data_IF_320512810060
#
_entry.id   IF_320512810060
#
_cell.length_a   1.000
_cell.length_b   1.000
_cell.length_c   1.000
_cell.angle_alpha   90.00
_cell.angle_beta   90.00
_cell.angle_gamma   90.00
#
_symmetry.space_group_name_H-M   'P 1'
#
loop_
_entity.id
_entity.type
_entity.pdbx_description
1 polymer ?
#
# COMPACT_ATOMS: atom_id res chain seq x y z
N UNK A 1 25.42 12.13 -7.43
CA UNK A 1 25.01 12.85 -6.19
C UNK A 1 25.47 12.40 -4.91
N UNK A 2 25.53 11.03 -4.53
CA UNK A 2 26.03 10.42 -3.56
C UNK A 2 27.69 10.75 -3.14
N UNK A 3 28.37 10.78 -4.25
CA UNK A 3 29.77 11.41 -4.22
C UNK A 3 29.76 12.62 -3.85
N UNK A 4 29.01 13.52 -4.30
CA UNK A 4 29.54 14.79 -3.36
C UNK A 4 28.51 14.96 -1.70
N UNK A 5 27.83 13.75 -1.51
CA UNK A 5 27.12 13.75 0.11
C UNK A 5 28.41 12.96 1.01
N UNK A 6 28.82 12.22 0.42
CA UNK A 6 30.12 11.65 0.95
C UNK A 6 30.82 12.17 2.50
N UNK A 7 31.27 13.33 1.71
CA UNK A 7 32.04 14.25 2.33
C UNK A 7 31.59 15.12 3.42
N UNK A 8 30.89 15.13 3.64
CA UNK A 8 29.23 15.49 4.10
C UNK A 8 29.05 14.99 5.66
N UNK A 9 29.47 13.45 5.79
CA UNK A 9 28.95 12.67 6.42
C UNK A 9 27.48 13.27 7.13
N UNK A 10 25.94 13.28 6.80
CA UNK A 10 25.47 13.99 7.48
C UNK A 10 24.54 13.04 8.64
N UNK A 11 24.40 13.58 9.03
CA UNK A 11 24.35 12.90 10.95
C UNK A 11 23.04 12.38 10.99
N UNK A 12 21.68 12.77 10.27
CA UNK A 12 20.16 12.67 9.83
C UNK A 12 20.08 10.79 9.60
N UNK A 13 18.62 10.62 9.79
CA UNK A 13 18.35 9.48 9.01
C UNK A 13 17.68 9.61 7.51
N UNK A 14 18.52 9.35 6.53
CA UNK A 14 17.87 9.12 5.31
C UNK A 14 17.16 7.76 4.78
N UNK A 15 15.47 8.86 4.36
CA UNK A 15 14.94 7.56 3.75
C UNK A 15 15.35 7.39 1.88
N UNK A 16 15.27 6.30 1.63
CA UNK A 16 15.42 6.21 -0.17
C UNK A 16 14.57 5.59 -0.41
N UNK A 17 13.38 6.01 -1.26
CA UNK A 17 12.77 5.38 -2.34
C UNK A 17 13.20 4.53 -3.54
N UNK A 18 13.10 3.45 -3.71
CA UNK A 18 13.23 2.71 -4.62
C UNK A 18 12.16 2.12 -5.53
N UNK A 19 12.16 2.56 -6.71
CA UNK A 19 10.81 2.06 -7.82
C UNK A 19 11.00 0.91 -8.69
N UNK A 20 12.45 0.61 -7.99
CA UNK A 20 12.92 -0.96 -9.08
C UNK A 20 14.00 -1.40 -8.27
N UNK A 21 14.20 -2.45 -8.72
CA UNK A 21 15.12 -3.67 -7.61
C UNK A 21 16.47 -2.86 -8.00
N UNK A 22 17.24 -2.33 -6.83
CA UNK A 22 18.98 -1.94 -7.03
C UNK A 22 19.45 -2.58 -6.84
N UNK A 23 21.20 -2.91 -7.43
CA UNK A 23 21.84 -3.93 -7.73
C UNK A 23 22.43 -3.79 -6.17
N UNK A 24 23.74 -4.49 -5.97
CA UNK A 24 24.08 -4.34 -4.58
C UNK A 24 25.03 -3.22 -4.07
N UNK A 25 25.72 -2.75 -5.51
CA UNK A 25 27.11 -1.41 -5.57
C UNK A 25 26.19 -0.31 -5.32
N UNK A 26 24.81 -0.06 -5.46
CA UNK A 26 23.77 0.67 -5.31
C UNK A 26 24.02 1.14 -3.65
N UNK A 27 23.55 -0.22 -3.07
CA UNK A 27 23.58 -0.36 -1.28
C UNK A 27 24.84 -0.05 -1.07
N UNK A 28 25.79 -0.38 -1.04
CA UNK A 28 27.49 -0.39 -1.04
C UNK A 28 27.30 1.78 -0.85
N UNK A 29 27.09 2.03 -2.13
CA UNK A 29 27.35 3.29 -2.54
C UNK A 29 26.59 4.27 -1.05
N UNK A 30 25.09 4.00 -0.97
CA UNK A 30 24.32 4.63 0.01
C UNK A 30 24.91 4.72 1.42
N UNK A 31 25.48 3.00 1.46
CA UNK A 31 26.35 3.12 3.12
C UNK A 31 27.75 3.55 3.08
N UNK A 32 28.26 4.09 2.30
CA UNK A 32 29.75 4.69 2.32
C UNK A 32 29.15 5.97 2.57
N UNK A 33 27.98 7.10 1.71
CA UNK A 33 27.60 8.04 2.04
C UNK A 33 26.85 8.26 3.39
N UNK A 34 25.83 7.34 4.02
CA UNK A 34 24.80 7.23 4.69
C UNK A 34 25.45 6.58 6.03
N UNK A 35 25.39 7.38 7.40
CA UNK A 35 25.74 6.50 7.96
C UNK A 35 24.64 5.42 8.98
N UNK A 36 23.23 6.20 8.65
CA UNK A 36 21.96 6.27 9.56
C UNK A 36 21.01 6.09 7.98
N UNK A 37 20.89 4.93 7.11
CA UNK A 37 19.72 5.01 6.22
C UNK A 37 18.46 4.21 6.22
N UNK A 38 17.61 4.45 5.58
CA UNK A 38 16.18 3.21 5.84
C UNK A 38 15.99 3.07 4.01
N UNK A 39 15.49 2.27 3.73
CA UNK A 39 14.66 1.99 2.29
C UNK A 39 13.30 2.21 2.19
N UNK A 40 12.86 2.05 1.72
CA UNK A 40 10.94 1.83 1.22
C UNK A 40 11.14 1.78 -0.27
N UNK A 41 10.05 0.34 -0.90
CA UNK A 41 9.68 0.51 -1.91
C UNK A 41 8.02 -0.36 -1.80
N UNK A 42 7.83 0.65 -3.34
CA UNK A 42 6.54 -0.17 -3.52
C UNK A 42 5.92 -1.21 -4.48
N UNK A 43 6.06 -2.04 -4.92
CA UNK A 43 5.88 -3.26 -6.11
C UNK A 43 4.78 -3.02 -6.08
N UNK A 44 3.81 -2.32 -5.42
CA UNK A 44 2.19 -2.06 -5.54
C UNK A 44 1.30 -3.73 -5.29
N UNK A 45 2.04 -4.69 -5.65
CA UNK A 45 1.25 -6.20 -5.66
C UNK A 45 2.57 -6.89 -5.71
N UNK A 46 1.98 -8.07 -4.94
CA UNK A 46 2.94 -9.50 -5.16
C UNK A 46 2.82 -10.54 -6.45
N UNK A 47 1.24 -10.21 -6.71
CA UNK A 47 1.29 -10.48 -8.40
C UNK A 47 1.94 -9.76 -9.27
N UNK A 48 3.09 -10.81 -9.85
CA UNK A 48 3.70 -10.25 -11.11
C UNK A 48 2.86 -9.22 -11.94
N UNK A 49 1.83 -9.83 -12.65
CA UNK A 49 0.67 -9.60 -13.26
C UNK A 49 0.65 -8.21 -13.14
N UNK A 50 -0.54 -7.96 -12.10
CA UNK A 50 -0.93 -7.05 -11.88
C UNK A 50 0.20 -5.97 -11.63
N UNK A 51 1.25 -6.07 -11.35
CA UNK A 51 2.33 -5.37 -11.04
C UNK A 51 3.45 -4.81 -12.10
N UNK A 52 2.87 -5.77 -13.39
CA UNK A 52 2.98 -5.12 -14.93
C UNK A 52 1.96 -4.61 -15.30
N UNK A 53 0.86 -4.59 -14.92
CA UNK A 53 -0.20 -3.40 -15.41
C UNK A 53 -0.24 -1.64 -14.50
N UNK A 54 0.85 -2.29 -13.72
CA UNK A 54 1.06 -1.04 -13.12
C UNK A 54 2.68 -0.50 -13.55
N UNK A 55 3.12 -0.99 -14.48
CA UNK A 55 4.47 -0.38 -15.15
C UNK A 55 5.75 -0.83 -14.65
N UNK A 56 5.55 -1.87 -14.01
CA UNK A 56 6.65 -2.02 -12.98
C UNK A 56 7.16 -4.08 -13.26
N UNK A 57 8.56 -4.34 -13.88
CA UNK A 57 8.51 -5.18 -14.42
C UNK A 57 8.94 -6.31 -14.02
N UNK A 58 9.63 -6.25 -12.86
CA UNK A 58 10.69 -6.93 -12.00
C UNK A 58 10.10 -8.41 -11.16
N UNK A 59 10.71 -9.24 -10.97
CA UNK A 59 9.97 -10.55 -10.05
C UNK A 59 10.19 -10.50 -8.49
N UNK A 60 9.73 -10.90 -7.75
CA UNK A 60 9.50 -10.86 -6.62
C UNK A 60 10.87 -11.49 -5.81
N UNK A 61 11.83 -12.52 -6.73
CA UNK A 61 13.01 -13.00 -6.48
C UNK A 61 14.28 -11.51 -6.08
N UNK A 62 13.86 -10.74 -7.45
CA UNK A 62 14.70 -9.46 -8.09
C UNK A 62 14.74 -8.87 -6.86
N UNK A 63 13.38 -8.32 -5.89
CA UNK A 63 12.79 -7.34 -4.96
C UNK A 63 13.50 -7.61 -3.68
N UNK A 64 12.92 -9.24 -3.30
CA UNK A 64 13.83 -9.88 -2.49
C UNK A 64 15.37 -10.05 -2.21
N UNK A 65 16.13 -9.98 -3.67
CA UNK A 65 17.66 -10.00 -3.23
C UNK A 65 17.79 -8.50 -3.03
N UNK A 66 17.27 -7.76 -3.81
CA UNK A 66 17.63 -6.44 -3.33
C UNK A 66 17.11 -5.94 -2.08
N UNK A 67 16.50 -6.54 -1.36
CA UNK A 67 16.10 -6.33 0.56
C UNK A 67 17.34 -7.00 0.84
N UNK A 68 18.12 -7.92 0.75
CA UNK A 68 18.83 -8.64 0.96
C UNK A 68 20.11 -8.11 1.32
N UNK A 69 20.30 -7.06 -0.17
CA UNK A 69 21.53 -6.47 -0.24
C UNK A 69 21.40 -4.89 0.66
N UNK A 70 20.49 -4.33 0.90
CA UNK A 70 20.19 -3.22 1.55
C UNK A 70 20.23 -3.52 2.65
N UNK A 71 20.08 -5.08 3.43
CA UNK A 71 20.15 -5.16 4.69
C UNK A 71 21.87 -5.59 5.44
N UNK A 72 22.24 -6.16 4.04
CA UNK A 72 24.05 -6.43 4.08
C UNK A 72 24.69 -5.41 4.15
N UNK A 73 23.95 -4.22 3.68
CA UNK A 73 24.80 -2.71 3.46
C UNK A 73 24.49 -1.95 4.86
N UNK A 74 23.94 -2.67 6.03
CA UNK A 74 23.44 -1.85 6.90
C UNK A 74 22.08 -1.31 7.08
N UNK A 75 21.27 -1.61 5.93
CA UNK A 75 20.33 -0.75 6.12
C UNK A 75 19.14 -1.12 7.60
N UNK A 76 18.85 0.03 8.27
CA UNK A 76 18.02 0.03 9.32
C UNK A 76 16.98 -0.53 9.13
N UNK A 77 15.93 -0.32 8.28
CA UNK A 77 14.37 -0.92 8.08
C UNK A 77 14.34 -0.32 6.78
N UNK A 78 13.72 -1.32 6.16
CA UNK A 78 12.83 -1.68 4.62
C UNK A 78 11.90 -1.60 5.05
N UNK A 79 10.96 -0.85 4.25
CA UNK A 79 9.33 -0.66 4.23
C UNK A 79 8.85 -1.42 3.13
N UNK A 80 8.09 -1.88 2.78
CA UNK A 80 7.07 -2.68 1.52
C UNK A 80 5.74 -2.04 1.55
N UNK A 81 5.67 -1.14 0.67
CA UNK A 81 4.10 -0.67 0.04
C UNK A 81 3.08 -1.51 -0.98
N UNK A 82 2.32 -2.31 -0.28
CA UNK A 82 1.23 -3.03 -1.42
C UNK A 82 -0.08 -2.35 -1.38
N UNK A 83 -0.69 -2.29 -2.36
CA UNK A 83 -1.53 -1.32 -3.10
C UNK A 83 -2.65 -2.62 -3.54
N UNK A 84 -4.28 -1.70 -3.20
CA UNK A 84 -5.27 -2.68 -2.89
C UNK A 84 -6.74 -1.49 -3.97
N UNK A 85 -7.51 -1.80 -5.25
CA UNK A 85 -7.79 -1.15 -6.33
C UNK A 85 -6.82 -0.82 -7.55
N UNK A 86 -6.26 -2.03 -7.41
CA UNK A 86 -5.22 -2.19 -8.87
C UNK A 86 -5.67 -2.90 -10.29
N UNK A 87 -5.59 -2.42 -11.12
CA UNK A 87 -5.79 -3.08 -12.59
C UNK A 87 -5.22 -4.61 -12.46
N UNK A 88 -6.33 -5.50 -13.40
CA UNK A 88 -6.51 -7.04 -12.89
C UNK A 88 -6.03 -7.29 -11.63
N UNK A 89 -5.89 -6.77 -10.55
CA UNK A 89 -6.23 -6.93 -8.81
C UNK A 89 -7.40 -7.32 -8.53
N UNK A 90 -7.56 -8.91 -7.97
CA UNK A 90 -9.01 -8.92 -7.32
C UNK A 90 -9.32 -9.67 -5.84
N UNK A 91 -10.23 -9.35 -4.67
CA UNK A 91 -9.61 -10.02 -3.89
C UNK A 91 -9.19 -11.51 -3.61
N UNK A 92 -9.13 -12.03 -4.43
CA UNK A 92 -8.52 -13.10 -4.16
C UNK A 92 -6.67 -12.75 -4.48
N UNK A 93 -6.15 -11.93 -5.09
CA UNK A 93 -4.82 -11.72 -5.40
C UNK A 93 -4.60 -10.68 -3.78
N UNK A 94 -5.55 -9.99 -3.39
CA UNK A 94 -5.44 -9.45 -1.95
C UNK A 94 -4.94 -10.36 -1.22
N UNK A 95 -6.20 -11.03 -0.81
CA UNK A 95 -5.72 -12.19 -0.10
C UNK A 95 -4.26 -12.84 -0.10
N UNK A 96 -3.51 -13.61 -1.15
CA UNK A 96 -2.46 -13.89 -1.34
C UNK A 96 -1.38 -12.57 -1.08
N UNK A 97 -1.78 -11.34 -1.62
CA UNK A 97 -0.67 -10.74 -1.11
C UNK A 97 -0.03 -10.77 0.11
N UNK A 98 -1.58 -10.62 1.05
CA UNK A 98 -0.83 -11.38 2.50
C UNK A 98 -0.36 -12.39 2.73
N UNK A 99 -0.45 -13.31 2.13
CA UNK A 99 0.37 -14.86 2.09
C UNK A 99 2.00 -14.73 1.95
N UNK A 100 2.02 -13.93 0.77
CA UNK A 100 3.55 -13.06 0.52
C UNK A 100 3.81 -12.26 1.61
N UNK A 101 3.06 -11.01 2.06
CA UNK A 101 3.53 -10.48 3.21
C UNK A 101 4.00 -11.14 4.69
N UNK A 102 3.29 -12.61 5.12
CA UNK A 102 4.18 -13.39 5.75
C UNK A 102 5.26 -13.89 5.36
N UNK A 103 5.19 -14.28 4.23
CA UNK A 103 6.61 -14.93 3.83
C UNK A 103 7.83 -14.07 3.51
N UNK A 104 7.56 -12.56 3.64
CA UNK A 104 8.49 -11.62 3.55
C UNK A 104 9.48 -11.67 5.50
N UNK A 105 8.10 -11.40 6.24
CA UNK A 105 8.27 -11.77 7.77
C UNK A 105 9.15 -12.76 8.43
N UNK A 106 9.05 -13.76 7.57
CA UNK A 106 10.06 -15.16 7.75
C UNK A 106 10.93 -15.20 7.16
N UNK A 107 11.28 -14.85 6.14
CA UNK A 107 12.14 -14.25 5.40
C UNK A 107 13.27 -13.61 5.96
N UNK A 108 12.61 -12.66 6.20
CA UNK A 108 13.53 -11.02 6.81
C UNK A 108 13.58 -10.96 7.79
N UNK A 109 14.24 -10.33 8.93
CA UNK A 109 13.98 -10.16 10.34
C UNK A 109 13.00 -8.66 10.67
N UNK A 110 12.82 -8.35 11.79
CA UNK A 110 12.33 -7.35 12.27
C UNK A 110 12.26 -5.78 11.56
N UNK A 111 13.57 -5.84 10.45
CA UNK A 111 13.65 -4.19 10.38
C UNK A 111 12.75 -4.33 8.71
N UNK A 112 12.69 -5.55 8.06
CA UNK A 112 10.98 -5.65 6.88
C UNK A 112 9.84 -5.16 7.87
N UNK A 113 9.09 -4.13 6.83
CA UNK A 113 8.29 -3.92 7.36
C UNK A 113 6.80 -3.43 6.42
N UNK A 114 6.13 -4.41 6.01
CA UNK A 114 5.30 -4.47 5.36
C UNK A 114 3.92 -3.64 5.71
N UNK A 115 3.67 -2.92 4.31
CA UNK A 115 2.35 -2.22 4.31
C UNK A 115 1.22 -2.77 3.47
N UNK A 116 0.16 -2.40 3.39
CA UNK A 116 -0.88 -2.46 2.80
C UNK A 116 -2.05 -1.39 3.00
N UNK A 117 -3.01 -0.85 2.22
CA UNK A 117 -3.54 -0.04 1.76
C UNK A 117 -5.08 0.64 0.37
N UNK A 118 -5.86 0.62 0.31
CA UNK A 118 -6.13 1.39 -0.85
C UNK A 118 -5.09 2.37 -1.86
N UNK A 119 -5.33 2.14 -2.92
CA UNK A 119 -4.83 3.12 -3.71
C UNK A 119 -5.83 4.13 -3.29
N UNK A 120 -5.18 5.30 -3.20
CA UNK A 120 -5.46 6.90 -2.60
C UNK A 120 -6.83 6.96 -3.01
N UNK A 121 -7.81 7.40 -2.21
CA UNK A 121 -9.08 7.72 -2.16
C UNK A 121 -9.43 8.19 -4.03
N UNK A 122 -8.18 8.87 -4.10
CA UNK A 122 -8.76 9.46 -5.72
C UNK A 122 -7.53 8.87 -6.92
N UNK A 123 -8.01 8.36 -8.10
CA UNK A 123 -7.47 8.58 -9.15
C UNK A 123 -6.91 10.02 -9.71
N UNK A 124 -5.59 10.47 -9.76
CA UNK A 124 -5.21 11.54 -10.17
C UNK A 124 -5.68 12.54 -11.38
N UNK A 125 -6.77 13.27 -11.55
CA UNK A 125 -6.64 13.72 -13.16
C UNK A 125 -5.21 14.36 -13.55
N UNK A 126 -4.57 13.92 -14.72
CA UNK A 126 -3.54 14.18 -15.43
C UNK A 126 -2.81 12.96 -15.57
N UNK A 127 -3.04 11.74 -14.65
CA UNK A 127 -2.28 10.67 -14.63
C UNK A 127 -2.79 9.55 -15.07
N UNK A 128 -2.58 8.71 -16.14
CA UNK A 128 -2.80 7.88 -17.27
C UNK A 128 -3.40 6.81 -16.93
N UNK A 129 -3.67 6.81 -15.45
CA UNK A 129 -5.10 5.65 -14.93
C UNK A 129 -6.24 6.52 -15.40
N UNK A 130 -6.00 7.64 -14.74
CA UNK A 130 -7.65 8.64 -15.16
C UNK A 130 -7.46 9.05 -16.43
N UNK A 131 -6.52 9.70 -17.20
CA UNK A 131 -6.64 9.75 -18.29
C UNK A 131 -7.28 8.90 -19.74
N UNK A 132 -6.63 7.63 -19.24
CA UNK A 132 -6.79 6.70 -19.98
C UNK A 132 -7.80 5.24 -19.18
N UNK A 133 -8.58 5.89 -18.38
CA UNK A 133 -9.41 4.63 -17.37
C UNK A 133 -9.91 3.76 -17.87
N UNK A 134 -10.85 3.64 -19.01
CA UNK A 134 -10.97 2.48 -19.77
C UNK A 134 -10.02 1.68 -20.45
N UNK A 135 -9.09 1.73 -20.82
CA UNK A 135 -7.63 1.70 -21.73
C UNK A 135 -7.33 0.71 -20.25
N UNK A 136 -7.05 0.93 -19.21
CA UNK A 136 -6.40 0.44 -17.95
C UNK A 136 -7.35 -0.67 -17.14
N UNK A 137 -8.62 0.23 -17.50
CA UNK A 137 -9.87 -1.13 -16.72
C UNK A 137 -10.25 -0.39 -15.38
N UNK A 138 -10.22 1.02 -15.48
CA UNK A 138 -11.02 1.51 -14.24
C UNK A 138 -12.33 2.39 -14.82
N UNK A 139 -12.93 2.37 -14.13
CA UNK A 139 -14.16 2.91 -13.52
C UNK A 139 -14.30 4.45 -12.57
N UNK A 140 -14.28 5.42 -13.34
CA UNK A 140 -13.90 6.90 -12.68
C UNK A 140 -15.24 7.84 -12.62
N UNK A 141 -15.35 7.66 -11.29
CA UNK A 141 -16.97 8.62 -10.46
C UNK A 141 -16.64 9.44 -10.71
N UNK A 142 -15.45 10.22 -10.23
CA UNK A 142 -15.23 12.32 -10.23
C UNK A 142 -14.94 12.43 -11.52
N UNK A 143 -15.15 13.04 -11.99
CA UNK A 143 -15.13 14.03 -13.32
C UNK A 143 -14.64 15.66 -13.16
N UNK A 144 -14.99 15.81 -12.32
CA UNK A 144 -15.38 18.02 -11.85
C UNK A 144 -14.98 18.19 -10.16
N UNK A 145 -14.64 18.92 -10.02
CA UNK A 145 -14.64 19.37 -8.89
C UNK A 145 -15.53 19.28 -7.79
N UNK A 146 -16.46 19.37 -8.76
CA UNK A 146 -17.53 19.19 -7.50
C UNK A 146 -17.84 18.20 -7.80
N UNK A 147 -17.98 16.89 -8.17
CA UNK A 147 -17.34 15.33 -8.23
C UNK A 147 -16.99 15.07 -6.85
N UNK A 148 -15.45 15.73 -7.03
CA UNK A 148 -14.82 15.58 -5.63
C UNK A 148 -15.25 16.17 -4.01
N UNK A 149 -15.45 16.99 -4.59
CA UNK A 149 -16.11 17.76 -3.29
C UNK A 149 -17.43 17.04 -2.56
N UNK A 150 -18.25 16.59 -3.65
CA UNK A 150 -19.58 15.92 -2.65
C UNK A 150 -18.84 14.56 -2.73
N UNK A 151 -17.64 13.80 -2.79
CA UNK A 151 -17.35 12.88 -2.82
C UNK A 151 -16.25 12.68 -1.40
N UNK A 152 -15.90 14.19 -0.95
CA UNK A 152 -15.09 14.76 0.46
C UNK A 152 -16.51 14.72 1.56
N UNK A 153 -17.64 14.89 1.16
CA UNK A 153 -18.79 15.51 2.09
C UNK A 153 -19.29 14.03 2.28
N UNK A 154 -19.13 12.78 1.88
CA UNK A 154 -19.55 11.62 1.89
C UNK A 154 -19.47 11.01 3.04
N UNK A 155 -20.43 10.25 4.23
CA UNK A 155 -20.19 9.84 4.97
C UNK A 155 -19.36 8.93 5.78
N UNK A 156 -18.60 7.90 4.68
CA UNK A 156 -17.54 6.86 4.50
C UNK A 156 -16.94 7.28 3.50
N UNK A 157 -15.49 6.87 3.96
CA UNK A 157 -14.05 6.81 2.80
C UNK A 157 -14.97 5.50 1.83
N UNK A 158 -15.48 4.53 1.96
CA UNK A 158 -16.28 3.88 0.83
C UNK A 158 -16.70 4.77 -0.38
N UNK A 159 -17.22 5.88 -0.13
CA UNK A 159 -17.90 7.07 -0.84
C UNK A 159 -17.06 8.26 -1.56
N UNK A 160 -16.01 7.96 -0.81
CA UNK A 160 -14.73 9.08 -1.31
C UNK A 160 -14.12 8.47 -2.29
N UNK A 161 -14.37 7.09 -2.67
CA UNK A 161 -13.45 6.75 -3.46
C UNK A 161 -14.14 7.06 -4.31
N UNK A 162 -13.24 7.48 -5.83
CA UNK A 162 -13.14 7.94 -6.90
C UNK A 162 -13.66 7.19 -8.06
N UNK A 163 -13.38 6.02 -7.99
CA UNK A 163 -13.13 5.01 -9.23
C UNK A 163 -13.24 3.31 -8.43
N UNK A 164 -13.77 2.73 -9.34
CA UNK A 164 -13.60 1.07 -8.84
C UNK A 164 -12.82 0.63 -10.25
N UNK A 165 -12.26 -0.81 -10.39
CA UNK A 165 -11.91 -1.34 -11.01
C UNK A 165 -12.56 -2.12 -12.55
N UNK A 166 -12.23 -2.90 -12.90
CA UNK A 166 -13.14 -4.05 -13.92
C UNK A 166 -13.11 -5.45 -13.13
N UNK A 167 -11.91 -5.65 -11.79
CA UNK A 167 -12.07 -6.48 -11.98
C UNK A 167 -12.47 -6.31 -9.93
N UNK A 168 -12.47 -5.69 -9.35
CA UNK A 168 -13.18 -4.98 -7.45
C UNK A 168 -13.84 -3.43 -7.91
N UNK A 169 -15.20 -4.21 -7.37
CA UNK A 169 -16.25 -3.47 -7.06
C UNK A 169 -15.80 -2.08 -5.86
N UNK A 170 -16.42 -1.07 -5.47
CA UNK A 170 -15.68 -0.30 -4.63
C UNK A 170 -16.12 -1.38 -2.99
N UNK A 171 -17.03 -1.96 -3.28
CA UNK A 171 -17.42 -3.17 -2.14
C UNK A 171 -16.69 -3.54 -1.71
N UNK A 172 -15.83 -4.26 -2.91
CA UNK A 172 -14.73 -5.48 -2.84
C UNK A 172 -13.56 -4.52 -2.37
N UNK A 173 -12.93 -3.66 -2.97
CA UNK A 173 -11.95 -2.97 -2.62
C UNK A 173 -12.15 -2.25 -0.59
N UNK A 174 -13.19 -1.97 -0.49
CA UNK A 174 -13.21 -1.27 0.98
C UNK A 174 -13.47 -2.79 1.39
N UNK A 175 -13.82 -4.18 1.62
CA UNK A 175 -13.85 -5.40 1.82
C UNK A 175 -12.58 -5.90 2.25
N UNK A 176 -11.69 -5.55 1.15
CA UNK A 176 -10.04 -6.39 0.88
C UNK A 176 -9.62 -5.36 1.63
N UNK A 177 -9.77 -4.46 1.95
CA UNK A 177 -8.75 -3.44 2.51
C UNK A 177 -8.66 -3.91 4.51
N UNK A 178 -10.21 -3.93 4.76
CA UNK A 178 -10.01 -4.30 5.76
C UNK A 178 -9.78 -5.51 6.37
N UNK A 179 -9.86 -6.53 5.05
CA UNK A 179 -9.19 -8.01 5.51
C UNK A 179 -8.35 -8.15 6.00
N UNK A 180 -7.46 -7.31 4.76
CA UNK A 180 -5.79 -7.34 4.45
C UNK A 180 -5.52 -6.76 5.79
N UNK A 181 -5.92 -5.66 6.55
CA UNK A 181 -5.39 -4.66 7.48
C UNK A 181 -5.80 -5.21 8.40
N UNK A 182 -6.66 -6.28 8.77
CA UNK A 182 -6.51 -6.93 10.04
C UNK A 182 -5.81 -8.21 9.92
N UNK A 183 -5.62 -8.76 8.70
CA UNK A 183 -4.41 -9.73 9.16
C UNK A 183 -3.23 -9.26 8.81
N UNK A 184 -2.99 -8.40 8.31
CA UNK A 184 -1.54 -7.77 8.34
C UNK A 184 -1.03 -7.51 9.72
N UNK A 185 -2.22 -6.65 10.55
CA UNK A 185 -1.46 -6.53 12.32
C UNK A 185 -1.60 -7.63 13.08
N UNK A 186 -2.28 -8.55 12.69
CA UNK A 186 -2.10 -9.93 13.87
C UNK A 186 -0.88 -10.29 13.17
N UNK A 187 -0.71 -10.32 11.86
CA UNK A 187 1.07 -11.03 11.10
C UNK A 187 2.27 -9.95 11.73
N UNK A 188 2.25 -9.02 11.84
CA UNK A 188 3.25 -8.14 12.25
C UNK A 188 2.88 -7.63 14.37
N UNK A 189 1.61 -8.66 14.46
CA UNK A 189 1.75 -8.80 16.37
C UNK A 189 2.94 -10.70 16.37
N UNK A 190 2.67 -11.13 15.35
CA UNK A 190 3.15 -12.56 15.75
C UNK A 190 4.67 -12.41 14.91
N UNK A 191 4.73 -11.91 14.55
CA UNK A 191 6.08 -11.62 14.07
C UNK A 191 7.10 -10.20 14.91
N UNK A 192 6.63 -10.06 15.94
CA UNK A 192 7.06 -9.08 16.42
C UNK A 192 7.45 -7.21 16.24
N UNK A 193 6.58 -6.63 15.23
CA UNK A 193 6.74 -5.65 15.17
C UNK A 193 5.99 -4.85 15.81
N UNK A 194 4.71 -4.97 16.25
CA UNK A 194 3.72 -4.75 16.99
C UNK A 194 3.67 -5.08 18.40
N UNK A 195 3.39 -4.60 19.63
CA UNK A 195 3.46 -4.99 20.90
C UNK A 195 2.06 -4.94 21.11
N UNK A 196 1.48 -6.37 21.57
CA UNK A 196 0.08 -6.89 22.08
C UNK A 196 -1.25 -6.31 22.18
N UNK A 197 -0.69 -5.23 22.89
CA UNK A 197 -1.50 -4.21 23.22
C UNK A 197 -2.09 -3.31 22.40
N UNK A 198 -0.86 -2.59 21.13
CA UNK A 198 -1.05 -2.68 19.85
C UNK A 198 -1.96 -3.12 19.26
N UNK A 199 -1.60 -4.14 18.88
CA UNK A 199 -2.10 -4.68 17.82
C UNK A 199 -3.79 -5.10 18.25
N UNK A 200 -4.11 -5.19 19.67
CA UNK A 200 -5.29 -5.61 20.18
C UNK A 200 -6.14 -3.85 19.41
N UNK A 201 -5.65 -3.15 20.11
CA UNK A 201 -6.55 -1.55 19.83
C UNK A 201 -6.40 -1.45 18.29
N UNK A 202 -5.73 -1.60 17.24
CA UNK A 202 -5.48 -1.55 16.40
C UNK A 202 -6.43 -2.35 15.59
N UNK A 203 -7.46 -3.76 16.41
CA UNK A 203 -7.72 -4.49 15.33
C UNK A 203 -9.41 -4.08 16.15
N UNK A 204 -9.23 -3.49 17.31
CA UNK A 204 -10.78 -3.29 17.53
C UNK A 204 -11.38 -1.76 16.67
N UNK A 205 -10.37 -0.70 16.42
CA UNK A 205 -10.62 0.43 15.50
C UNK A 205 -10.83 -0.42 14.08
N UNK A 206 -10.53 -1.29 13.65
CA UNK A 206 -10.51 -1.71 12.04
C UNK A 206 -11.61 -1.56 12.14
N UNK A 207 -12.22 -3.08 13.04
CA UNK A 207 -13.45 -3.97 13.21
C UNK A 207 -14.59 -2.77 13.43
N UNK A 208 -14.67 -1.94 14.21
CA UNK A 208 -15.58 -0.71 14.06
C UNK A 208 -15.92 0.36 13.18
N UNK A 209 -14.28 0.27 12.48
CA UNK A 209 -14.69 0.88 11.35
C UNK A 209 -15.26 0.07 10.08
N UNK A 210 -15.04 -1.12 9.77
CA UNK A 210 -15.82 -1.94 9.35
C UNK A 210 -17.55 -2.08 9.53
N UNK A 211 -17.46 -1.82 10.93
CA UNK A 211 -19.52 -1.79 11.17
C UNK A 211 -20.31 -0.74 11.03
N UNK A 212 -19.74 0.31 11.18
CA UNK A 212 -19.45 2.19 10.45
C UNK A 212 -19.97 1.56 9.43
N UNK A 213 -19.37 1.45 8.47
CA UNK A 213 -19.54 1.35 7.07
C UNK A 213 -20.70 0.63 6.81
N UNK A 214 -21.02 -0.83 7.22
CA UNK A 214 -22.14 -1.18 7.26
C UNK A 214 -24.11 -0.39 7.42
N UNK A 215 -23.28 -0.12 8.98
CA UNK A 215 -24.66 0.68 9.10
C UNK A 215 -24.68 1.51 8.38
N UNK A 216 -23.81 2.65 7.66
CA UNK A 216 -23.86 4.12 6.28
C UNK A 216 -24.26 3.56 5.30
N UNK A 217 -24.18 2.05 5.04
CA UNK A 217 -24.93 1.53 3.53
C UNK A 217 -26.39 1.30 4.17
N UNK A 218 -26.73 1.07 5.22
CA UNK A 218 -28.03 0.67 4.99
C UNK A 218 -29.20 2.20 5.10
N UNK A 219 -27.98 2.92 6.06
CA UNK A 219 -29.03 4.27 6.23
C UNK A 219 -28.67 4.79 4.66
N UNK A 220 -28.25 4.75 3.76
CA UNK A 220 -28.14 5.11 2.56
C UNK A 220 -29.26 4.90 1.80
N UNK A 221 -29.39 3.65 1.59
CA UNK A 221 -30.58 2.81 1.25
C UNK A 221 -31.82 3.22 1.17
N UNK A 222 -32.27 4.04 2.69
CA UNK A 222 -33.31 3.99 3.54
C UNK A 222 -34.22 5.49 2.30
N UNK A 223 -35.60 5.40 2.34
CA UNK A 223 -35.79 7.08 2.07
C UNK A 223 -35.70 8.01 2.58
N UNK A 224 -35.77 9.04 1.71
CA UNK A 224 -35.18 10.37 1.78
C UNK A 224 -35.58 10.90 3.25
N UNK A 225 -36.78 10.33 3.73
CA UNK A 225 -37.51 11.04 4.93
C UNK A 225 -36.86 10.29 6.33
N UNK A 226 -36.82 8.98 5.92
CA UNK A 226 -36.02 8.31 7.26
C UNK A 226 -34.37 8.26 7.23
N UNK A 227 -33.58 9.05 6.45
CA UNK A 227 -32.29 9.35 6.78
C UNK A 227 -32.10 10.84 7.48
N UNK A 228 -33.15 10.85 8.41
CA UNK A 228 -32.19 12.46 9.36
C UNK A 228 -32.51 11.64 11.02
#
# INVERSE_FOLDING_TARGET
LLSRVRPARPKNQVVLELFTPAPESYFQMVAEAFPNFNFETSPESHDEKVRRATGKFYSNEEMERSIRFAFQHGCSKFDVFFMIGLPQQTPGSVRETMDYCEHLLKTFDRRLNPFISPLAPFLDPGSIGYEKADEVGYRVFCKTLEDYRKALLAPSWKYTLSYETRWMTRDDIVQSSYEAGLRLNRLKEKYGLLGKATAERTEKRILLAREMIGRVDEIILLPEPERA
#
